data_IF_877967208683
#
_entry.id   IF_877967208683
#
_cell.length_a   1.000
_cell.length_b   1.000
_cell.length_c   1.000
_cell.angle_alpha   90.00
_cell.angle_beta   90.00
_cell.angle_gamma   90.00
#
_symmetry.space_group_name_H-M   'P 1'
#
loop_
_entity.id
_entity.type
_entity.pdbx_description
1 polymer ?
#
# COMPACT_ATOMS: atom_id res chain seq x y z
N UNK A 1 38.78 34.54 -18.43
CA UNK A 1 38.15 33.42 -17.60
C UNK A 1 36.96 33.06 -17.12
N UNK A 2 36.27 34.33 -16.58
CA UNK A 2 35.34 34.75 -16.42
C UNK A 2 33.90 34.27 -17.06
N UNK A 3 33.82 34.62 -18.48
CA UNK A 3 32.68 34.11 -19.49
C UNK A 3 32.81 32.24 -19.82
N UNK A 4 34.01 32.24 -19.38
CA UNK A 4 34.05 30.72 -20.10
C UNK A 4 33.52 29.56 -19.52
N UNK A 5 33.70 29.90 -18.07
CA UNK A 5 32.77 29.05 -17.13
C UNK A 5 31.47 28.71 -17.63
N UNK A 6 30.54 30.38 -17.68
CA UNK A 6 29.01 29.53 -17.71
C UNK A 6 28.98 29.04 -19.22
N UNK A 7 30.05 29.15 -20.11
CA UNK A 7 29.45 28.50 -21.50
C UNK A 7 29.86 27.29 -21.37
N UNK A 8 31.29 26.42 -20.84
CA UNK A 8 31.38 25.88 -20.89
C UNK A 8 30.28 24.58 -19.90
N UNK A 9 29.25 25.02 -18.61
CA UNK A 9 28.73 24.89 -18.24
C UNK A 9 27.41 24.29 -18.85
N UNK A 10 26.63 25.45 -19.29
CA UNK A 10 25.64 25.43 -20.72
C UNK A 10 25.90 24.51 -21.79
N UNK A 11 26.97 24.70 -22.75
CA UNK A 11 27.41 23.80 -23.57
C UNK A 11 27.57 21.77 -22.85
N UNK A 12 28.15 21.30 -21.73
CA UNK A 12 27.80 20.25 -21.05
C UNK A 12 26.70 20.11 -20.17
N UNK A 13 25.82 21.17 -20.08
CA UNK A 13 24.65 20.66 -19.53
C UNK A 13 23.72 20.02 -20.98
N UNK A 14 23.64 20.84 -22.21
CA UNK A 14 22.94 20.99 -22.99
C UNK A 14 23.38 19.62 -24.21
N UNK A 15 24.88 19.21 -23.88
CA UNK A 15 25.37 17.64 -24.10
C UNK A 15 24.71 16.74 -23.40
N UNK A 16 25.21 17.13 -21.97
CA UNK A 16 24.39 15.84 -21.01
C UNK A 16 22.11 15.97 -21.61
N UNK A 17 22.02 16.61 -21.21
CA UNK A 17 20.18 16.69 -22.10
C UNK A 17 20.29 15.73 -23.06
N UNK A 18 20.81 16.04 -24.24
CA UNK A 18 21.26 15.55 -25.11
C UNK A 18 21.24 14.05 -25.42
N UNK A 19 22.65 13.84 -25.02
CA UNK A 19 22.64 12.49 -24.52
C UNK A 19 21.58 11.98 -23.67
N UNK A 20 21.24 12.22 -22.27
CA UNK A 20 20.10 11.68 -22.18
C UNK A 20 19.15 11.24 -22.39
N UNK A 21 18.38 11.98 -23.76
CA UNK A 21 17.56 11.79 -24.24
C UNK A 21 17.69 10.35 -25.43
N UNK A 22 18.79 10.66 -25.89
CA UNK A 22 19.52 9.63 -26.87
C UNK A 22 19.49 8.45 -26.24
N UNK A 23 19.65 8.32 -25.04
CA UNK A 23 19.97 7.04 -24.10
C UNK A 23 18.48 6.62 -24.04
N UNK A 24 17.64 7.41 -23.27
CA UNK A 24 15.96 7.41 -23.71
C UNK A 24 15.57 6.75 -24.12
N UNK A 25 15.75 7.22 -25.85
CA UNK A 25 15.08 7.11 -26.77
C UNK A 25 16.08 5.77 -27.65
N UNK A 26 16.78 5.18 -27.04
CA UNK A 26 17.62 3.82 -27.41
C UNK A 26 16.91 2.81 -27.06
N UNK A 27 16.93 2.60 -25.58
CA UNK A 27 16.27 2.03 -24.53
C UNK A 27 14.44 1.63 -24.90
N UNK A 28 13.96 3.08 -24.98
CA UNK A 28 12.30 3.07 -25.40
C UNK A 28 12.24 4.45 -26.01
N UNK A 29 12.05 3.62 -27.38
CA UNK A 29 12.02 4.51 -28.71
C UNK A 29 10.98 5.23 -28.80
N UNK A 30 9.75 4.94 -28.58
CA UNK A 30 8.21 4.98 -28.32
C UNK A 30 7.48 4.86 -27.21
N UNK A 31 7.84 5.37 -26.29
CA UNK A 31 6.90 4.85 -24.72
C UNK A 31 5.59 5.53 -25.28
N UNK A 32 4.64 5.00 -24.73
CA UNK A 32 3.05 4.77 -25.32
C UNK A 32 2.84 6.29 -23.88
N UNK A 33 1.77 7.19 -24.54
CA UNK A 33 1.68 8.38 -23.84
C UNK A 33 1.36 8.53 -22.54
N UNK A 34 0.96 7.18 -21.46
CA UNK A 34 0.80 7.05 -20.22
C UNK A 34 2.50 7.38 -19.89
N UNK A 35 3.33 6.75 -20.54
CA UNK A 35 5.05 7.27 -20.02
C UNK A 35 5.48 8.12 -20.21
N UNK A 36 5.22 8.91 -21.13
CA UNK A 36 5.55 10.70 -20.71
C UNK A 36 5.25 11.61 -19.93
N UNK A 37 4.48 10.77 -18.71
CA UNK A 37 4.20 11.72 -17.63
C UNK A 37 3.58 12.49 -17.53
N UNK A 38 2.52 13.17 -18.80
CA UNK A 38 1.98 14.60 -19.62
C UNK A 38 0.79 14.57 -18.65
N UNK A 39 0.16 13.23 -18.19
CA UNK A 39 -0.79 13.41 -16.85
C UNK A 39 -0.67 14.27 -15.67
N UNK A 40 1.01 14.54 -15.45
CA UNK A 40 1.08 15.11 -14.45
C UNK A 40 0.80 16.41 -14.42
N UNK A 41 0.90 17.10 -15.96
CA UNK A 41 0.49 18.66 -16.01
C UNK A 41 -0.78 18.41 -16.86
N UNK A 42 -1.71 17.71 -16.34
CA UNK A 42 -2.83 17.73 -17.90
C UNK A 42 -3.96 19.33 -17.44
N UNK A 43 -3.82 20.02 -16.20
CA UNK A 43 -4.40 21.30 -16.14
C UNK A 43 -3.43 22.25 -17.23
N UNK A 44 -1.94 22.08 -17.48
CA UNK A 44 -1.21 22.88 -18.42
C UNK A 44 -1.76 22.71 -19.57
N UNK A 45 -1.93 21.08 -19.98
CA UNK A 45 -2.36 20.86 -21.17
C UNK A 45 -1.09 20.48 -21.92
N UNK A 46 0.10 19.93 -21.09
CA UNK A 46 1.19 19.45 -21.64
C UNK A 46 1.22 17.55 -22.29
N UNK A 47 1.76 17.12 -23.49
CA UNK A 47 2.06 15.39 -23.25
C UNK A 47 2.88 14.73 -22.73
N UNK A 48 3.88 15.85 -22.12
CA UNK A 48 5.00 15.66 -21.19
C UNK A 48 6.03 16.61 -20.69
N UNK A 49 6.61 16.29 -20.12
CA UNK A 49 7.79 17.89 -19.50
C UNK A 49 8.25 19.05 -20.49
N UNK A 50 8.76 18.03 -21.52
CA UNK A 50 9.88 19.37 -22.56
C UNK A 50 8.82 20.34 -22.89
N UNK A 51 7.45 20.65 -22.88
CA UNK A 51 6.57 21.27 -23.64
C UNK A 51 6.61 22.17 -22.74
N UNK A 52 6.44 22.49 -21.39
CA UNK A 52 5.93 23.10 -19.98
C UNK A 52 6.81 24.60 -20.55
N UNK A 53 8.00 24.46 -20.98
CA UNK A 53 8.27 26.19 -20.88
C UNK A 53 7.35 26.99 -22.09
N UNK A 54 7.27 26.14 -23.02
CA UNK A 54 6.47 26.62 -24.15
C UNK A 54 5.11 26.78 -24.08
N UNK A 55 4.08 26.12 -22.77
CA UNK A 55 3.47 25.98 -23.05
C UNK A 55 2.53 27.21 -21.99
N UNK A 56 3.61 27.02 -20.85
CA UNK A 56 3.28 28.36 -20.21
C UNK A 56 3.21 29.81 -20.78
N UNK A 57 4.44 29.69 -21.51
CA UNK A 57 4.42 31.13 -22.78
C UNK A 57 2.89 31.04 -23.14
N UNK A 58 2.67 30.03 -24.36
CA UNK A 58 1.56 29.81 -24.98
C UNK A 58 -0.02 29.91 -24.41
N UNK A 59 -0.09 29.77 -23.43
CA UNK A 59 -1.33 29.74 -22.19
C UNK A 59 -1.17 29.97 -20.59
N UNK A 60 -0.67 31.57 -20.73
CA UNK A 60 -0.58 31.68 -18.98
C UNK A 60 -1.71 31.76 -17.98
N UNK A 61 -2.82 31.65 -18.29
CA UNK A 61 -4.28 31.24 -18.11
C UNK A 61 -4.08 29.56 -17.41
N UNK A 62 -3.77 28.71 -18.21
CA UNK A 62 -3.41 27.58 -17.94
C UNK A 62 -2.81 27.32 -16.67
N UNK A 63 -1.04 28.05 -16.99
CA UNK A 63 -0.48 28.35 -16.18
C UNK A 63 -0.89 28.68 -14.51
N UNK A 64 -1.37 29.69 -14.69
CA UNK A 64 -2.35 29.94 -13.13
C UNK A 64 -3.13 29.15 -12.43
N UNK A 65 -4.05 28.49 -13.22
CA UNK A 65 -4.89 26.77 -12.88
C UNK A 65 -4.07 26.40 -12.77
N UNK A 66 -2.46 25.76 -13.08
CA UNK A 66 -1.97 24.95 -12.76
C UNK A 66 -1.19 25.25 -11.50
N UNK A 67 -0.70 26.33 -11.17
CA UNK A 67 0.03 26.95 -9.68
C UNK A 67 -1.32 26.99 -8.79
N UNK A 68 -2.34 27.18 -9.05
CA UNK A 68 -3.43 27.19 -8.25
C UNK A 68 -3.88 26.14 -7.73
N UNK A 69 -3.96 25.06 -8.60
CA UNK A 69 -4.19 23.75 -8.14
C UNK A 69 -3.56 23.10 -7.06
N UNK A 70 -4.27 22.45 -6.08
CA UNK A 70 -3.65 22.03 -4.76
C UNK A 70 -2.97 22.99 -3.99
N UNK A 71 -3.43 24.41 -3.85
CA UNK A 71 -2.84 25.78 -3.33
C UNK A 71 -2.20 25.78 -2.18
N UNK A 72 -3.34 25.21 -1.33
CA UNK A 72 -2.93 24.91 0.28
C UNK A 72 -1.37 23.78 0.43
N UNK A 73 -1.66 22.52 -0.58
CA UNK A 73 -0.47 21.75 -0.31
C UNK A 73 0.82 22.34 -1.03
N UNK A 74 0.80 23.27 -1.84
CA UNK A 74 1.77 24.00 -2.33
C UNK A 74 2.55 24.91 -1.41
N UNK A 75 1.86 25.79 -0.81
CA UNK A 75 2.21 26.70 0.52
C UNK A 75 2.94 25.89 1.26
N UNK A 76 2.00 24.52 2.11
CA UNK A 76 2.62 23.76 3.01
C UNK A 76 3.98 23.68 2.48
N UNK A 77 4.34 23.09 1.38
CA UNK A 77 5.45 22.25 0.96
C UNK A 77 6.41 22.96 0.67
N UNK A 78 6.68 24.75 0.11
CA UNK A 78 6.65 25.88 0.02
C UNK A 78 7.74 25.98 1.97
N UNK A 79 6.63 26.26 2.70
CA UNK A 79 6.86 26.61 4.38
C UNK A 79 7.99 25.15 4.44
N UNK A 80 7.72 23.87 4.45
CA UNK A 80 8.13 22.73 5.19
C UNK A 80 9.84 22.59 4.17
N UNK A 81 9.78 23.10 3.05
CA UNK A 81 11.64 23.46 2.53
C UNK A 81 11.96 24.62 3.71
N UNK A 82 11.40 25.35 3.80
CA UNK A 82 11.92 26.85 4.37
C UNK A 82 12.18 26.84 5.87
N UNK A 83 11.46 26.36 6.43
CA UNK A 83 11.40 26.05 7.84
C UNK A 83 12.20 25.56 8.83
N UNK A 84 12.32 24.47 8.58
CA UNK A 84 13.98 24.10 8.81
C UNK A 84 15.27 24.74 8.77
N UNK A 85 15.34 25.81 8.03
CA UNK A 85 16.63 26.82 7.50
C UNK A 85 16.14 28.62 8.25
N UNK A 86 14.68 28.36 9.00
CA UNK A 86 14.07 29.43 9.45
C UNK A 86 14.30 30.57 8.26
N UNK A 87 13.73 30.34 7.41
CA UNK A 87 13.41 31.16 6.33
C UNK A 87 14.68 31.76 5.51
N UNK A 88 16.16 31.46 5.92
CA UNK A 88 16.74 32.33 6.05
C UNK A 88 17.33 31.96 4.39
N UNK A 89 16.88 31.31 3.20
CA UNK A 89 17.34 31.48 2.12
C UNK A 89 16.30 32.78 1.13
N UNK A 90 15.55 33.24 1.80
CA UNK A 90 14.92 34.20 0.89
C UNK A 90 15.91 35.71 1.43
N UNK A 91 16.54 35.24 2.52
CA UNK A 91 17.52 36.81 2.51
C UNK A 91 18.33 36.40 1.20
N UNK A 92 19.02 35.78 0.96
CA UNK A 92 19.67 35.50 -0.56
C UNK A 92 19.30 34.42 -1.25
N UNK A 93 18.32 34.64 -2.59
CA UNK A 93 17.91 33.77 -2.91
C UNK A 93 18.83 33.51 -4.02
N UNK A 94 20.01 33.81 -4.42
CA UNK A 94 20.68 33.72 -5.50
C UNK A 94 20.97 31.99 -5.90
N UNK A 95 21.38 31.43 -5.25
CA UNK A 95 21.05 29.92 -5.39
C UNK A 95 19.93 29.43 -5.63
N UNK A 96 18.91 29.89 -5.11
CA UNK A 96 17.62 29.55 -5.47
C UNK A 96 17.04 29.79 -6.96
N UNK A 97 17.57 30.68 -7.57
CA UNK A 97 17.51 31.26 -9.03
C UNK A 97 17.70 29.98 -9.72
N UNK A 98 18.68 28.78 -9.55
CA UNK A 98 19.02 28.14 -10.41
C UNK A 98 18.45 26.81 -10.05
N UNK A 99 17.36 26.59 -9.08
CA UNK A 99 16.10 25.59 -8.57
C UNK A 99 15.04 26.27 -9.48
N UNK A 100 15.24 27.01 -9.74
CA UNK A 100 13.90 27.62 -10.29
C UNK A 100 12.84 26.85 -11.45
N UNK A 101 14.05 26.52 -12.49
CA UNK A 101 13.49 25.15 -12.98
C UNK A 101 12.61 24.52 -12.33
N UNK A 102 13.28 23.80 -11.36
CA UNK A 102 12.63 22.34 -10.74
C UNK A 102 11.31 22.97 -9.96
N UNK A 103 11.35 24.13 -9.05
CA UNK A 103 10.39 24.88 -8.39
C UNK A 103 8.58 24.89 -9.76
N UNK A 104 9.53 25.53 -10.80
CA UNK A 104 8.55 25.48 -11.78
C UNK A 104 7.47 24.84 -12.73
N UNK A 105 8.86 23.35 -12.62
CA UNK A 105 8.10 21.92 -12.91
C UNK A 105 7.50 21.35 -11.54
N UNK A 106 7.62 21.57 -10.46
CA UNK A 106 6.92 20.95 -9.14
C UNK A 106 5.20 21.72 -8.74
N UNK A 107 5.48 22.97 -8.92
CA UNK A 107 4.68 24.06 -8.78
C UNK A 107 3.89 24.31 -10.31
N UNK A 108 4.19 23.77 -11.68
CA UNK A 108 2.74 23.68 -12.30
C UNK A 108 2.40 22.51 -12.09
N UNK A 109 3.03 21.28 -11.64
CA UNK A 109 2.23 19.61 -12.05
C UNK A 109 1.05 19.78 -11.06
N UNK A 110 0.43 18.95 -11.46
CA UNK A 110 -1.31 18.58 -10.40
C UNK A 110 -1.15 16.64 -10.23
N UNK A 111 0.42 16.39 -9.90
CA UNK A 111 1.16 15.08 -9.36
C UNK A 111 0.97 15.77 -7.75
N UNK A 112 0.70 15.39 -6.87
CA UNK A 112 1.09 15.83 -5.42
C UNK A 112 2.55 15.15 -5.07
N UNK A 113 3.35 14.13 -5.50
CA UNK A 113 4.55 13.55 -5.00
C UNK A 113 5.49 14.86 -5.20
N UNK A 114 5.54 15.28 -6.35
CA UNK A 114 6.34 16.97 -6.68
C UNK A 114 6.54 17.51 -5.88
N UNK A 115 5.42 18.25 -5.03
CA UNK A 115 5.06 18.97 -3.97
C UNK A 115 4.84 18.70 -2.70
N UNK A 116 5.40 17.39 -2.16
CA UNK A 116 5.23 16.47 -1.20
C UNK A 116 6.72 16.34 -0.25
N UNK A 117 6.55 16.03 0.62
CA UNK A 117 7.67 15.89 1.48
C UNK A 117 7.55 13.98 1.70
N UNK A 118 8.56 13.20 1.87
CA UNK A 118 8.36 11.71 2.26
C UNK A 118 9.01 11.30 0.66
N UNK A 119 8.78 11.84 -0.02
CA UNK A 119 9.67 11.07 -1.71
C UNK A 119 11.32 11.81 -1.88
N UNK A 120 11.80 11.03 -2.93
CA UNK A 120 12.86 11.91 -3.71
C UNK A 120 12.62 12.93 -4.44
N UNK A 121 11.61 13.28 -4.94
CA UNK A 121 11.81 14.49 -5.92
C UNK A 121 12.75 15.92 -4.91
N UNK A 122 12.05 16.46 -3.71
CA UNK A 122 11.97 17.52 -3.06
C UNK A 122 14.02 17.47 -3.10
N UNK A 123 14.57 16.46 -2.68
CA UNK A 123 15.95 16.15 -2.73
C UNK A 123 16.99 17.33 -3.59
N UNK A 124 16.06 17.23 -4.93
CA UNK A 124 16.65 18.18 -5.82
C UNK A 124 17.16 19.66 -5.17
N UNK A 125 16.30 20.49 -4.43
CA UNK A 125 16.21 21.32 -3.62
C UNK A 125 17.32 22.18 -3.32
N UNK A 126 17.43 20.89 -2.24
CA UNK A 126 18.19 20.95 -0.71
C UNK A 126 19.95 21.21 -1.30
N UNK A 127 20.35 21.35 -2.17
CA UNK A 127 21.89 21.78 -2.17
C UNK A 127 21.59 23.60 -2.90
N UNK A 128 20.63 24.09 -2.91
CA UNK A 128 20.13 25.20 -3.37
C UNK A 128 19.57 26.15 -2.08
N UNK A 129 18.62 25.55 -1.59
CA UNK A 129 18.08 25.48 -0.29
C UNK A 129 19.37 26.12 0.69
N UNK A 130 19.81 25.02 1.12
CA UNK A 130 21.18 25.26 2.28
C UNK A 130 22.61 26.19 1.35
N UNK A 131 22.55 26.04 0.51
CA UNK A 131 23.08 27.64 -0.09
C UNK A 131 22.86 29.08 0.07
N UNK A 132 21.78 28.82 -0.54
CA UNK A 132 20.93 29.92 0.20
C UNK A 132 20.76 30.55 1.35
N UNK A 133 20.51 29.65 1.98
CA UNK A 133 20.60 29.55 3.58
C UNK A 133 22.49 30.34 4.14
N UNK A 134 22.81 29.82 3.66
CA UNK A 134 24.80 30.02 4.51
C UNK A 134 24.52 31.79 3.64
N UNK A 135 24.21 32.22 2.70
CA UNK A 135 24.75 33.57 1.96
C UNK A 135 23.56 34.52 2.56
N UNK A 136 22.30 33.99 3.30
CA UNK A 136 21.03 34.55 4.34
C UNK A 136 21.95 34.78 5.58
N UNK A 137 22.31 33.90 5.85
CA UNK A 137 23.27 34.17 7.44
C UNK A 137 24.45 35.13 7.12
N UNK A 138 25.10 34.97 6.10
CA UNK A 138 26.62 35.82 5.70
C UNK A 138 25.67 37.20 5.75
N UNK A 139 24.65 37.69 5.46
CA UNK A 139 24.18 39.13 5.47
C UNK A 139 23.59 39.40 6.51
N UNK A 140 23.19 38.62 8.15
CA UNK A 140 22.65 38.68 9.30
C UNK A 140 24.22 39.39 9.85
N UNK A 141 23.87 40.63 10.51
CA UNK A 141 24.91 41.03 11.28
C UNK A 141 24.86 40.96 12.85
N UNK A 142 25.94 40.16 13.54
CA UNK A 142 26.23 39.93 14.86
C UNK A 142 25.56 38.33 14.81
N UNK A 143 25.77 37.62 15.89
CA UNK A 143 24.47 36.45 16.26
C UNK A 143 25.42 35.41 15.15
N UNK A 144 25.88 35.44 14.18
CA UNK A 144 26.37 34.26 13.57
C UNK A 144 25.92 32.56 13.52
N UNK A 145 27.02 32.36 15.27
CA UNK A 145 27.00 31.09 16.04
C UNK A 145 25.30 30.55 16.18
N UNK A 146 25.23 31.63 16.49
CA UNK A 146 23.45 31.68 17.71
C UNK A 146 22.10 31.32 16.23
N UNK A 147 22.22 31.43 15.25
CA UNK A 147 21.92 31.85 13.94
C UNK A 147 22.18 29.80 13.59
N UNK A 148 23.14 29.26 13.32
CA UNK A 148 23.75 28.25 12.65
C UNK A 148 23.15 27.46 13.95
N UNK A 149 23.14 27.58 14.99
CA UNK A 149 22.64 26.85 16.44
C UNK A 149 20.84 26.75 16.23
N UNK A 150 20.31 27.90 16.32
CA UNK A 150 18.80 27.53 16.10
C UNK A 150 18.27 27.07 15.14
N UNK A 151 19.50 27.30 13.73
CA UNK A 151 19.06 26.15 12.27
C UNK A 151 18.91 24.81 12.17
N UNK A 152 20.07 24.43 13.20
CA UNK A 152 20.42 23.03 13.83
C UNK A 152 18.87 22.65 14.63
N UNK A 153 18.29 23.71 15.26
CA UNK A 153 17.63 23.03 16.10
C UNK A 153 16.55 22.70 15.37
N UNK A 154 16.31 24.08 14.53
CA UNK A 154 15.06 24.03 14.19
C UNK A 154 15.19 23.17 13.09
N UNK A 155 16.47 22.26 12.33
CA UNK A 155 16.31 20.95 11.48
C UNK A 155 15.24 19.88 12.17
N UNK A 156 16.24 20.02 13.38
CA UNK A 156 16.09 18.65 14.42
C UNK A 156 14.66 18.57 14.71
N UNK A 157 14.00 19.76 15.13
CA UNK A 157 12.58 19.91 15.31
C UNK A 157 12.07 19.36 14.30
N UNK A 158 12.02 20.09 13.02
CA UNK A 158 11.47 19.53 12.09
C UNK A 158 11.95 18.40 11.53
N UNK A 159 12.73 17.20 11.79
CA UNK A 159 13.21 15.97 11.35
C UNK A 159 12.43 15.24 12.31
N UNK A 160 11.86 15.49 13.64
CA UNK A 160 10.94 14.37 14.75
C UNK A 160 9.57 14.96 14.00
N UNK A 161 8.89 15.78 13.66
CA UNK A 161 7.79 16.34 13.65
C UNK A 161 7.42 15.73 12.23
N UNK A 162 8.37 15.89 11.07
CA UNK A 162 8.00 15.17 9.50
C UNK A 162 8.60 13.57 8.99
N UNK A 163 9.61 13.63 9.76
CA UNK A 163 11.01 12.26 9.13
C UNK A 163 9.72 10.91 9.28
N UNK A 164 9.36 10.32 8.10
CA UNK A 164 8.65 9.12 8.27
C UNK A 164 9.27 7.96 9.09
N UNK A 165 10.30 8.10 9.60
CA UNK A 165 11.06 7.09 10.93
C UNK A 165 10.67 7.95 12.15
N UNK A 166 10.51 8.97 12.36
CA UNK A 166 9.73 9.40 13.52
C UNK A 166 8.75 9.04 14.47
N UNK A 167 8.47 8.59 15.54
CA UNK A 167 7.23 8.06 16.20
C UNK A 167 5.97 9.38 16.30
N UNK A 168 6.38 10.13 16.26
CA UNK A 168 5.24 11.57 15.88
C UNK A 168 5.30 12.00 14.65
N UNK A 169 5.58 11.25 13.67
CA UNK A 169 4.94 11.11 12.02
C UNK A 169 4.04 10.10 11.74
N UNK A 170 4.56 9.22 12.38
CA UNK A 170 3.77 7.85 12.50
C UNK A 170 2.33 8.08 12.77
N UNK A 171 1.59 9.19 13.04
CA UNK A 171 0.66 9.75 14.08
C UNK A 171 0.02 10.35 12.99
N UNK A 172 0.54 10.76 11.72
CA UNK A 172 0.31 12.05 10.79
C UNK A 172 0.09 11.71 9.18
N UNK A 173 -0.85 12.26 8.28
CA UNK A 173 -1.02 11.63 7.08
C UNK A 173 0.15 12.71 6.39
N UNK A 174 0.61 13.40 6.87
CA UNK A 174 1.78 14.52 5.88
C UNK A 174 2.62 14.09 5.70
N UNK A 175 3.39 12.60 5.61
CA UNK A 175 4.43 11.71 4.96
C UNK A 175 3.90 10.64 4.14
N UNK A 176 4.83 10.77 2.69
CA UNK A 176 4.71 10.27 2.00
C UNK A 176 4.74 8.83 1.85
N UNK A 177 5.10 8.23 2.42
CA UNK A 177 5.50 6.62 3.19
C UNK A 177 4.90 6.30 4.66
N UNK A 178 3.89 6.22 4.58
CA UNK A 178 3.78 5.39 6.25
C UNK A 178 3.95 3.77 5.74
N UNK A 179 5.11 3.64 6.32
CA UNK A 179 5.62 2.44 6.66
C UNK A 179 4.78 2.09 7.65
N UNK A 180 3.87 0.86 8.15
CA UNK A 180 3.48 0.26 9.06
C UNK A 180 4.51 -0.30 9.82
N UNK A 181 4.33 -0.28 11.42
CA UNK A 181 5.70 -1.09 12.13
C UNK A 181 4.96 -2.37 11.50
N UNK A 182 6.06 -3.07 11.54
CA UNK A 182 5.72 -4.65 11.00
C UNK A 182 5.84 -5.27 12.45
N UNK A 183 5.69 -6.27 13.02
CA UNK A 183 5.27 -7.19 13.84
C UNK A 183 6.80 -7.99 13.96
N UNK A 184 7.47 -7.53 14.70
CA UNK A 184 8.91 -8.73 15.19
C UNK A 184 9.05 -9.91 14.50
N UNK A 185 7.91 -10.64 14.99
CA UNK A 185 7.45 -11.99 14.21
C UNK A 185 7.30 -12.74 12.86
N UNK A 186 6.54 -11.54 12.17
CA UNK A 186 6.16 -11.70 11.16
C UNK A 186 7.50 -11.45 10.36
N UNK A 187 8.62 -10.17 10.75
CA UNK A 187 9.62 -10.12 10.02
C UNK A 187 10.57 -11.11 9.94
N UNK A 188 10.48 -11.76 10.91
CA UNK A 188 11.23 -12.89 11.72
C UNK A 188 11.00 -14.10 10.70
N UNK A 189 9.47 -14.28 10.42
CA UNK A 189 8.72 -15.39 9.42
C UNK A 189 9.21 -15.04 7.91
N UNK A 190 9.31 -13.47 7.42
CA UNK A 190 9.78 -13.34 6.31
C UNK A 190 10.93 -13.45 5.88
N UNK A 191 11.95 -13.82 6.93
CA UNK A 191 13.40 -14.25 6.94
C UNK A 191 13.71 -15.52 6.74
N UNK A 192 13.45 -16.52 7.83
CA UNK A 192 12.65 -17.95 7.51
C UNK A 192 12.54 -18.21 5.57
N UNK A 193 10.84 -17.52 5.42
CA UNK A 193 10.60 -18.05 3.95
C UNK A 193 11.89 -17.54 2.73
N UNK A 194 12.60 -16.22 3.11
CA UNK A 194 14.55 -16.57 2.33
C UNK A 194 15.12 -17.42 2.26
N UNK A 195 15.21 -17.49 3.70
CA UNK A 195 16.30 -18.87 4.24
C UNK A 195 15.31 -20.44 3.42
N UNK A 196 14.64 -20.55 3.40
CA UNK A 196 13.98 -21.71 2.73
C UNK A 196 14.32 -21.76 1.09
N UNK A 197 15.00 -20.77 0.47
CA UNK A 197 15.08 -20.24 -0.86
C UNK A 197 16.50 -20.64 -1.19
N UNK A 198 17.14 -21.54 -2.13
CA UNK A 198 18.23 -22.36 -1.85
C UNK A 198 18.77 -21.29 -2.64
N UNK A 199 20.45 -20.91 -2.31
CA UNK A 199 21.12 -19.64 -3.02
C UNK A 199 21.11 -19.84 -4.39
N UNK A 200 21.31 -20.81 -5.50
CA UNK A 200 21.19 -20.48 -6.98
C UNK A 200 20.03 -20.68 -7.25
N UNK A 201 18.92 -21.11 -6.33
CA UNK A 201 17.45 -21.01 -7.55
C UNK A 201 16.75 -19.38 -7.53
N UNK A 202 16.20 -19.50 -9.07
CA UNK A 202 15.44 -18.62 -9.31
C UNK A 202 14.40 -17.68 -8.12
N UNK A 203 14.33 -16.66 -7.92
CA UNK A 203 13.31 -15.93 -7.09
C UNK A 203 12.64 -14.70 -7.83
N UNK A 204 11.21 -15.03 -8.04
CA UNK A 204 10.63 -13.75 -8.43
C UNK A 204 9.67 -13.18 -7.24
N UNK A 205 9.76 -11.78 -6.81
CA UNK A 205 9.11 -11.23 -5.83
C UNK A 205 8.75 -9.97 -6.26
N UNK A 206 8.02 -9.10 -5.25
CA UNK A 206 7.72 -7.74 -5.66
C UNK A 206 8.96 -6.79 -4.70
N UNK A 207 8.61 -5.37 -4.92
CA UNK A 207 9.60 -4.24 -4.77
C UNK A 207 9.87 -4.25 -3.52
N UNK A 208 9.11 -4.16 -2.13
CA UNK A 208 9.21 -4.55 -0.73
C UNK A 208 10.09 -6.00 -0.46
N UNK A 209 9.98 -7.05 -0.75
CA UNK A 209 10.83 -7.98 -0.59
C UNK A 209 12.22 -8.09 -1.71
N UNK A 210 12.16 -7.69 -2.72
CA UNK A 210 13.70 -7.86 -3.83
C UNK A 210 15.09 -7.32 -3.40
N UNK A 211 14.67 -6.00 -2.43
CA UNK A 211 16.18 -6.32 -2.03
C UNK A 211 16.91 -6.93 -0.80
N UNK A 212 16.15 -7.93 -0.23
CA UNK A 212 16.47 -8.96 0.52
C UNK A 212 17.03 -9.90 -0.32
N UNK A 213 16.68 -10.28 -1.27
CA UNK A 213 17.35 -11.28 -2.25
C UNK A 213 17.86 -11.32 -3.42
N UNK A 214 17.83 -9.65 -3.59
CA UNK A 214 19.22 -9.29 -4.61
C UNK A 214 20.53 -9.19 -4.62
N UNK A 215 21.23 -10.07 -3.92
CA UNK A 215 22.13 -10.66 -4.18
C UNK A 215 22.49 -12.14 -4.95
N UNK A 216 20.92 -12.71 -5.46
CA UNK A 216 21.02 -14.02 -6.00
C UNK A 216 21.06 -13.20 -7.52
N UNK A 217 21.71 -14.39 -8.31
CA UNK A 217 22.01 -13.61 -9.43
C UNK A 217 20.67 -13.90 -10.23
N UNK A 218 19.74 -14.51 -10.25
CA UNK A 218 18.35 -14.83 -10.74
C UNK A 218 17.39 -14.38 -9.52
N UNK A 219 17.26 -13.29 -9.20
CA UNK A 219 16.36 -12.65 -8.73
C UNK A 219 15.38 -11.77 -9.62
N UNK A 220 14.04 -11.73 -9.57
CA UNK A 220 13.42 -10.67 -10.17
C UNK A 220 12.78 -10.48 -9.62
N UNK A 221 12.09 -8.80 -10.05
CA UNK A 221 11.28 -8.12 -8.98
C UNK A 221 9.92 -7.88 -10.11
N UNK A 222 8.81 -7.89 -9.90
CA UNK A 222 7.58 -7.41 -10.92
C UNK A 222 7.60 -5.88 -10.62
N UNK A 223 7.31 -5.59 -11.89
CA UNK A 223 7.39 -3.99 -11.87
C UNK A 223 6.04 -3.20 -11.01
N UNK A 224 6.33 -1.82 -10.58
CA UNK A 224 5.23 -1.71 -9.84
C UNK A 224 3.78 -1.44 -10.54
N UNK A 225 3.03 -1.84 -10.03
CA UNK A 225 1.75 -1.54 -10.54
C UNK A 225 1.02 -0.52 -10.87
N UNK A 226 0.39 -0.19 -11.80
CA UNK A 226 0.18 1.26 -11.98
C UNK A 226 -1.97 0.77 -12.63
N UNK A 227 -2.72 1.63 -11.96
CA UNK A 227 -3.75 1.22 -12.24
C UNK A 227 -4.57 1.78 -13.59
N UNK A 228 -3.83 2.93 -13.77
CA UNK A 228 -4.30 3.52 -15.22
C UNK A 228 -3.61 3.03 -16.37
N UNK A 229 -2.24 2.20 -15.73
CA UNK A 229 -1.94 1.40 -17.56
C UNK A 229 -2.90 -0.32 -17.77
N UNK A 230 -3.84 0.70 -18.94
CA UNK A 230 -4.62 -0.31 -19.33
C UNK A 230 -4.22 -1.64 -19.83
N UNK A 231 -2.49 -1.48 -20.31
CA UNK A 231 -1.64 -2.57 -20.46
C UNK A 231 -0.69 -3.52 -19.67
N UNK A 232 -1.03 -2.83 -18.27
CA UNK A 232 -0.14 -3.08 -17.57
C UNK A 232 0.01 -4.76 -17.71
N UNK A 233 -0.93 -5.29 -17.00
CA UNK A 233 -0.82 -7.52 -17.04
C UNK A 233 0.53 -7.94 -18.76
N UNK A 234 -0.22 -7.04 -19.63
CA UNK A 234 0.39 -7.56 -20.59
C UNK A 234 1.53 -7.34 -20.97
N UNK A 235 2.31 -5.54 -20.26
CA UNK A 235 3.66 -5.31 -20.55
C UNK A 235 5.20 -6.05 -19.22
N UNK A 236 3.99 -6.22 -17.95
CA UNK A 236 4.24 -7.31 -17.28
C UNK A 236 4.56 -8.90 -17.64
N UNK A 237 4.05 -9.26 -18.18
CA UNK A 237 3.78 -10.88 -18.89
C UNK A 237 5.07 -9.85 -19.50
N UNK A 238 5.02 -9.86 -20.28
CA UNK A 238 6.61 -9.52 -21.18
C UNK A 238 7.13 -9.13 -21.01
N UNK A 239 7.50 -8.52 -20.31
CA UNK A 239 8.64 -8.30 -19.20
C UNK A 239 9.47 -9.19 -18.44
N UNK A 240 8.78 -10.19 -17.89
CA UNK A 240 8.83 -11.05 -17.05
C UNK A 240 9.31 -12.36 -17.89
N UNK A 241 8.92 -12.56 -18.92
CA UNK A 241 9.09 -13.34 -20.05
C UNK A 241 10.14 -13.30 -20.49
N UNK A 242 10.33 -11.65 -20.82
CA UNK A 242 11.57 -11.24 -21.27
C UNK A 242 13.27 -11.03 -20.47
N UNK A 243 12.91 -11.12 -19.35
CA UNK A 243 13.90 -11.20 -17.77
C UNK A 243 13.83 -12.79 -17.69
N UNK A 244 13.26 -13.91 -18.24
CA UNK A 244 12.78 -15.55 -17.58
C UNK A 244 12.24 -15.15 -16.04
N UNK A 245 11.78 -14.00 -15.69
CA UNK A 245 11.19 -14.39 -14.63
C UNK A 245 9.73 -15.01 -14.51
N UNK A 246 8.76 -14.96 -15.32
CA UNK A 246 8.08 -16.33 -15.54
C UNK A 246 8.29 -17.67 -15.53
N UNK A 247 9.33 -17.81 -15.70
CA UNK A 247 10.17 -19.18 -15.73
C UNK A 247 10.71 -19.78 -13.69
N UNK A 248 10.64 -18.70 -13.36
CA UNK A 248 11.07 -19.09 -11.80
C UNK A 248 10.68 -19.96 -10.86
N UNK A 249 12.32 -20.37 -9.89
CA UNK A 249 11.57 -21.48 -9.62
C UNK A 249 10.61 -21.48 -7.69
N UNK A 250 10.87 -19.97 -7.42
CA UNK A 250 10.47 -19.35 -6.27
C UNK A 250 9.79 -18.39 -6.73
N UNK A 251 8.38 -18.07 -5.89
CA UNK A 251 7.76 -16.82 -6.25
C UNK A 251 7.56 -16.59 -4.43
N UNK A 252 7.96 -15.67 -4.33
CA UNK A 252 7.62 -14.88 -2.40
C UNK A 252 6.91 -13.84 -2.97
N UNK A 253 5.74 -13.64 -2.14
CA UNK A 253 5.26 -12.26 -1.74
C UNK A 253 4.67 -12.59 -0.37
N UNK A 254 4.04 -11.04 -0.19
CA UNK A 254 3.85 -10.82 1.58
C UNK A 254 2.36 -10.18 1.45
N UNK A 255 1.41 -10.57 1.21
CA UNK A 255 -0.06 -9.71 1.39
C UNK A 255 -0.77 -8.85 2.52
N UNK A 256 0.60 -9.40 4.03
CA UNK A 256 0.30 -8.80 5.35
C UNK A 256 -0.34 -7.24 5.44
N UNK A 257 0.89 -6.74 4.14
CA UNK A 257 1.08 -4.96 3.93
C UNK A 257 1.19 -4.98 2.47
N UNK A 258 -0.23 -4.72 1.27
CA UNK A 258 -0.61 -4.70 0.21
C UNK A 258 0.63 -3.24 0.41
N UNK A 259 1.40 -3.67 -0.97
CA UNK A 259 1.89 -2.23 -0.86
C UNK A 259 0.87 -1.29 -2.00
N UNK A 260 1.06 0.26 -1.74
CA UNK A 260 0.45 1.14 -2.23
C UNK A 260 -0.22 0.84 -3.73
N UNK A 261 0.36 -0.11 -4.41
CA UNK A 261 0.57 -0.43 -6.24
C UNK A 261 -0.24 -2.31 -6.33
N UNK A 262 -0.63 -2.06 -5.21
CA UNK A 262 -0.88 -4.07 -4.74
C UNK A 262 -0.16 -5.12 -6.09
N UNK A 263 0.96 -4.86 -6.01
CA UNK A 263 2.08 -5.59 -6.68
C UNK A 263 1.57 -7.36 -6.54
N UNK A 264 1.52 -7.22 -4.90
CA UNK A 264 1.25 -9.02 -4.46
C UNK A 264 0.26 -9.30 -4.73
N UNK A 265 -1.17 -8.46 -4.52
CA UNK A 265 -2.35 -9.18 -5.44
C UNK A 265 -1.93 -9.53 -7.32
N UNK A 266 -1.85 -8.76 -7.64
CA UNK A 266 -0.93 -8.88 -9.11
C UNK A 266 -0.31 -10.35 -9.04
N UNK A 267 0.78 -10.63 -8.41
CA UNK A 267 1.47 -11.56 -8.46
C UNK A 267 0.57 -12.76 -8.10
N UNK A 268 -0.13 -12.79 -6.85
CA UNK A 268 -0.85 -13.94 -6.26
C UNK A 268 -2.25 -14.48 -7.49
N UNK A 269 -2.51 -13.32 -8.31
CA UNK A 269 -3.40 -13.72 -9.12
C UNK A 269 -2.59 -14.55 -10.26
N UNK A 270 -1.83 -14.28 -10.88
CA UNK A 270 -0.62 -14.12 -11.83
C UNK A 270 -0.08 -16.31 -11.31
N UNK A 271 -0.10 -16.00 -9.85
CA UNK A 271 0.51 -17.63 -9.36
C UNK A 271 -0.67 -18.61 -9.48
N UNK A 272 -1.77 -18.00 -9.34
CA UNK A 272 -3.45 -19.15 -8.97
C UNK A 272 -3.42 -18.69 -10.61
N UNK A 273 -3.49 -18.21 -11.07
CA UNK A 273 -3.65 -18.49 -13.19
C UNK A 273 -2.24 -19.05 -14.05
N UNK A 274 -1.41 -19.48 -13.74
CA UNK A 274 -0.59 -20.01 -14.49
C UNK A 274 -0.51 -21.96 -13.66
N UNK A 275 -0.84 -22.39 -12.09
CA UNK A 275 -1.59 -23.84 -11.92
C UNK A 275 0.02 -24.32 -11.89
N UNK A 276 1.10 -23.87 -12.36
CA UNK A 276 2.16 -24.48 -12.52
C UNK A 276 2.97 -24.13 -10.68
N UNK A 277 2.85 -23.75 -9.93
CA UNK A 277 2.77 -23.32 -8.41
C UNK A 277 2.10 -23.95 -7.91
N UNK A 278 2.98 -24.28 -6.73
CA UNK A 278 1.99 -24.64 -5.33
C UNK A 278 2.56 -24.29 -4.21
N UNK A 279 1.93 -24.15 -2.66
CA UNK A 279 2.54 -23.47 -1.38
C UNK A 279 3.53 -24.27 -1.11
N UNK A 280 4.69 -23.64 -1.17
CA UNK A 280 6.10 -24.36 -0.73
C UNK A 280 6.05 -24.22 1.05
N UNK A 281 5.95 -22.98 1.10
CA UNK A 281 5.67 -22.84 2.60
C UNK A 281 4.87 -21.10 3.13
N UNK A 282 4.15 -21.35 3.85
CA UNK A 282 3.08 -19.88 4.42
C UNK A 282 3.60 -19.92 5.69
N UNK A 283 3.76 -18.46 6.14
CA UNK A 283 3.22 -17.71 7.54
C UNK A 283 2.87 -16.79 7.47
N UNK A 284 1.70 -15.94 8.26
CA UNK A 284 1.10 -15.08 8.43
C UNK A 284 1.24 -14.19 7.27
N UNK A 285 0.14 -14.59 6.65
CA UNK A 285 0.22 -14.05 5.17
C UNK A 285 1.66 -13.59 3.92
N UNK A 286 2.21 -14.16 4.53
CA UNK A 286 3.83 -14.26 3.47
C UNK A 286 3.63 -15.97 2.89
N UNK A 287 3.59 -15.73 1.49
CA UNK A 287 3.65 -17.32 0.83
C UNK A 287 4.70 -17.29 0.13
N UNK A 288 5.17 -18.76 0.52
CA UNK A 288 6.37 -19.29 -1.06
C UNK A 288 5.78 -20.36 -1.54
N UNK A 289 6.00 -19.81 -2.90
CA UNK A 289 5.29 -20.96 -3.65
C UNK A 289 6.92 -21.52 -4.62
N UNK A 290 6.68 -22.59 -4.80
CA UNK A 290 7.25 -23.32 -6.02
C UNK A 290 6.52 -24.09 -6.60
N UNK A 291 7.46 -24.05 -8.08
CA UNK A 291 7.28 -24.34 -9.37
C UNK A 291 7.01 -26.06 -9.37
N UNK A 292 6.38 -26.72 -9.94
CA UNK A 292 6.05 -27.79 -10.08
C UNK A 292 5.83 -28.89 -8.92
N UNK A 293 5.81 -27.91 -7.54
CA UNK A 293 5.61 -28.90 -6.42
C UNK A 293 4.45 -29.35 -5.96
N UNK A 294 5.21 -30.59 -5.64
CA UNK A 294 3.60 -31.50 -5.43
C UNK A 294 3.23 -32.21 -3.93
N UNK A 295 4.30 -31.78 -3.15
CA UNK A 295 4.68 -32.35 -2.10
C UNK A 295 3.51 -31.60 -0.88
N UNK A 296 3.55 -31.48 0.53
CA UNK A 296 2.82 -30.84 1.26
C UNK A 296 3.43 -29.49 1.66
N UNK A 297 3.02 -28.12 1.60
CA UNK A 297 3.97 -27.48 2.46
C UNK A 297 4.94 -27.57 3.13
N UNK A 298 6.32 -27.20 3.14
CA UNK A 298 6.84 -27.72 4.34
C UNK A 298 7.30 -26.63 5.46
N UNK A 299 6.61 -25.66 5.67
CA UNK A 299 6.18 -25.05 7.06
C UNK A 299 4.97 -24.68 6.56
N UNK A 300 4.06 -24.85 7.74
CA UNK A 300 2.97 -24.02 7.64
C UNK A 300 2.79 -23.60 9.40
N UNK A 301 2.62 -22.32 9.73
CA UNK A 301 2.37 -21.56 10.84
C UNK A 301 1.00 -21.83 11.06
N UNK A 302 0.84 -22.55 12.39
CA UNK A 302 -0.78 -22.67 12.98
C UNK A 302 -1.40 -21.19 12.28
N UNK A 303 -2.43 -21.22 11.92
CA UNK A 303 -3.54 -20.36 11.17
C UNK A 303 -4.89 -20.00 12.74
N UNK A 304 -5.11 -18.96 13.30
CA UNK A 304 -5.88 -18.54 14.33
C UNK A 304 -6.36 -17.60 14.03
N UNK A 305 -7.25 -17.56 13.24
CA UNK A 305 -8.07 -15.63 13.38
C UNK A 305 -9.43 -15.87 14.56
N UNK A 306 -9.25 -14.60 15.21
CA UNK A 306 -10.43 -14.38 15.74
C UNK A 306 -11.35 -12.82 15.22
N UNK A 307 -12.35 -12.95 14.62
CA UNK A 307 -12.58 -12.02 14.15
C UNK A 307 -14.08 -11.86 15.00
N UNK A 308 -14.23 -10.24 15.18
CA UNK A 308 -15.17 -9.61 15.57
C UNK A 308 -15.73 -8.77 15.34
N UNK A 309 -16.36 -7.62 16.25
CA UNK A 309 -16.97 -6.19 15.53
C UNK A 309 -15.63 -5.59 14.99
N UNK A 310 -14.25 -5.48 15.50
CA UNK A 310 -13.42 -4.37 14.48
C UNK A 310 -12.56 -5.37 13.21
N UNK A 311 -13.54 -6.45 12.77
CA UNK A 311 -13.00 -7.14 11.93
C UNK A 311 -14.41 -6.75 10.93
N UNK A 312 -15.23 -7.20 11.35
CA UNK A 312 -16.76 -7.51 10.18
C UNK A 312 -17.53 -6.13 10.18
N UNK A 313 -18.11 -6.14 8.77
CA UNK A 313 -18.87 -5.29 8.72
C UNK A 313 -20.65 -5.57 9.34
N UNK A 314 -21.15 -4.61 9.75
CA UNK A 314 -22.36 -4.87 9.77
C UNK A 314 -23.29 -4.37 8.84
N UNK A 315 -24.68 -5.68 7.85
CA UNK A 315 -25.19 -4.54 6.86
C UNK A 315 -26.84 -3.82 7.44
N UNK A 316 -27.37 -4.84 8.19
CA UNK A 316 -28.86 -4.55 9.03
C UNK A 316 -28.12 -5.57 10.57
N UNK A 317 -28.09 -3.98 11.48
CA UNK A 317 -28.19 -4.55 12.98
C UNK A 317 -27.22 -3.11 13.40
N UNK A 318 -26.55 -3.82 14.67
CA UNK A 318 -25.47 -2.45 15.21
C UNK A 318 -24.69 -3.04 16.23
N UNK A 319 -23.85 -2.76 16.65
CA UNK A 319 -22.84 -3.01 17.98
C UNK A 319 -23.01 -2.53 18.83
N UNK A 320 -23.03 -3.14 20.23
CA UNK A 320 -23.76 -3.37 21.44
C UNK A 320 -22.59 -4.01 22.63
N UNK A 321 -22.36 -2.98 23.59
CA UNK A 321 -21.80 -3.60 24.97
C UNK A 321 -22.33 -4.86 25.64
N UNK A 322 -21.93 -6.28 25.73
CA UNK A 322 -22.03 -6.86 26.28
C UNK A 322 -21.34 -8.03 27.06
N UNK A 323 -21.21 -7.04 28.69
CA UNK A 323 -20.33 -7.73 29.50
C UNK A 323 -20.02 -9.18 30.12
N UNK A 324 -20.94 -10.07 29.36
CA UNK A 324 -20.96 -11.77 29.00
C UNK A 324 -20.35 -12.39 28.12
N UNK A 325 -19.68 -11.59 26.88
CA UNK A 325 -19.14 -12.00 25.82
C UNK A 325 -17.33 -11.59 25.75
N UNK A 326 -17.23 -12.65 25.33
CA UNK A 326 -15.26 -12.30 25.06
C UNK A 326 -14.55 -10.57 24.23
N UNK A 327 -16.10 -10.63 23.51
CA UNK A 327 -15.15 -8.99 22.94
C UNK A 327 -15.83 -8.03 23.60
N UNK A 328 -16.67 -7.66 24.68
CA UNK A 328 -17.31 -6.72 25.10
C UNK A 328 -17.90 -6.09 24.31
N UNK A 329 -17.75 -6.05 23.05
CA UNK A 329 -19.11 -5.51 21.84
C UNK A 329 -19.15 -6.38 21.29
N UNK A 330 -20.44 -6.70 20.45
CA UNK A 330 -20.91 -7.31 20.10
C UNK A 330 -21.61 -6.94 18.94
N UNK A 331 -21.73 -7.64 17.66
CA UNK A 331 -23.01 -7.31 16.57
C UNK A 331 -24.12 -7.96 17.17
N UNK A 332 -24.94 -7.69 16.71
CA UNK A 332 -26.65 -7.34 16.96
C UNK A 332 -27.59 -7.15 16.15
N UNK A 333 -28.74 -8.13 15.57
CA UNK A 333 -29.69 -7.81 15.14
C UNK A 333 -30.77 -8.39 15.68
N UNK A 334 -31.73 -7.21 15.60
CA UNK A 334 -33.12 -6.79 16.34
C UNK A 334 -34.36 -7.71 15.74
N UNK A 335 -35.41 -7.63 16.42
CA UNK A 335 -36.88 -7.92 15.83
C UNK A 335 -37.09 -6.54 14.99
N UNK A 336 -36.58 -5.43 15.13
CA UNK A 336 -36.85 -4.35 14.39
C UNK A 336 -35.62 -4.09 13.23
N UNK A 337 -34.79 -4.61 12.98
CA UNK A 337 -33.42 -4.55 12.03
C UNK A 337 -34.48 -5.31 10.54
N UNK A 338 -33.48 -4.62 9.30
CA UNK A 338 -34.33 -5.37 8.12
C UNK A 338 -33.72 -7.01 7.81
N UNK A 339 -34.93 -7.68 7.67
CA UNK A 339 -34.35 -8.77 6.89
C UNK A 339 -33.30 -9.05 6.35
N UNK A 340 -32.13 -9.64 6.28
CA UNK A 340 -30.98 -10.36 5.45
C UNK A 340 -30.39 -10.27 5.69
N UNK A 341 -29.04 -9.91 5.16
CA UNK A 341 -27.46 -10.07 5.62
C UNK A 341 -27.19 -9.08 6.76
N UNK A 342 -27.30 -9.82 8.04
CA UNK A 342 -26.50 -8.90 9.28
C UNK A 342 -25.12 -8.62 8.70
N UNK A 343 -24.29 -9.46 9.16
CA UNK A 343 -22.96 -9.58 8.87
C UNK A 343 -21.91 -9.86 7.88
N UNK A 344 -21.01 -9.71 7.57
CA UNK A 344 -20.29 -10.08 6.34
C UNK A 344 -18.43 -9.27 6.27
N UNK A 345 -17.82 -10.32 6.00
CA UNK A 345 -16.39 -9.84 5.54
C UNK A 345 -15.39 -11.16 6.37
N UNK A 346 -13.97 -11.05 6.85
CA UNK A 346 -13.37 -9.67 6.64
C UNK A 346 -12.75 -9.70 4.41
N UNK A 347 -13.08 -10.50 4.19
CA UNK A 347 -12.45 -10.74 2.69
C UNK A 347 -10.59 -11.28 3.41
N UNK A 348 -10.34 -12.27 3.89
CA UNK A 348 -9.61 -12.66 4.07
C UNK A 348 -8.23 -13.64 3.01
N UNK A 349 -7.19 -13.84 2.47
CA UNK A 349 -6.68 -14.93 1.88
C UNK A 349 -6.36 -16.08 2.75
N UNK A 350 -7.00 -17.46 2.35
CA UNK A 350 -6.91 -17.92 3.68
C UNK A 350 -5.67 -19.00 1.97
N UNK A 351 -4.53 -19.87 2.79
CA UNK A 351 -3.51 -21.03 2.64
C UNK A 351 -4.74 -22.57 1.88
N UNK A 352 -4.11 -22.79 1.50
CA UNK A 352 -4.57 -24.48 1.40
C UNK A 352 -4.83 -25.62 2.63
N UNK A 353 -5.42 -25.96 2.98
CA UNK A 353 -5.80 -26.85 3.69
C UNK A 353 -7.46 -26.61 4.52
N UNK A 354 -7.42 -27.32 5.58
CA UNK A 354 -8.81 -27.68 6.27
C UNK A 354 -8.91 -26.64 7.44
N UNK A 355 -10.37 -26.22 7.62
CA UNK A 355 -10.34 -24.91 8.80
C UNK A 355 -11.56 -25.56 9.02
N UNK A 356 -11.80 -25.07 10.40
CA UNK A 356 -12.91 -25.19 11.21
C UNK A 356 -13.10 -23.66 11.58
N UNK A 357 -14.76 -23.32 11.20
CA UNK A 357 -14.71 -21.42 11.99
C UNK A 357 -16.60 -21.82 12.67
N UNK A 358 -15.67 -21.37 14.16
CA UNK A 358 -16.41 -21.28 15.20
C UNK A 358 -17.67 -20.10 15.38
N UNK A 359 -19.00 -20.26 15.27
CA UNK A 359 -19.72 -19.09 15.36
C UNK A 359 -20.33 -18.93 16.72
N UNK A 360 -19.97 -17.89 17.32
CA UNK A 360 -20.76 -17.28 18.67
C UNK A 360 -21.45 -16.71 18.85
N UNK A 361 -22.76 -17.12 18.53
CA UNK A 361 -24.28 -16.77 18.58
C UNK A 361 -25.00 -17.04 19.91
N UNK A 362 -25.95 -15.76 20.25
CA UNK A 362 -26.89 -15.77 21.30
C UNK A 362 -28.27 -15.36 21.01
N UNK A 363 -29.26 -15.70 21.73
CA UNK A 363 -30.29 -15.11 21.28
C UNK A 363 -31.39 -14.55 22.49
N UNK A 364 -32.25 -13.84 22.05
CA UNK A 364 -33.06 -13.68 23.46
C UNK A 364 -34.35 -14.25 23.77
N UNK A 365 -34.87 -14.93 22.87
CA UNK A 365 -35.69 -16.11 23.03
C UNK A 365 -35.47 -17.30 22.12
N UNK A 366 -36.19 -18.29 23.00
CA UNK A 366 -36.37 -19.94 22.48
C UNK A 366 -37.57 -19.76 20.89
N UNK A 367 -37.70 -20.54 20.28
CA UNK A 367 -38.82 -20.65 19.22
C UNK A 367 -38.02 -21.48 18.11
N UNK A 368 -38.92 -21.33 16.93
CA UNK A 368 -39.16 -22.77 15.40
C UNK A 368 -38.83 -21.51 14.62
N UNK A 369 -37.83 -22.03 13.76
CA UNK A 369 -38.03 -20.99 12.39
C UNK A 369 -37.12 -20.80 12.16
N UNK A 370 -36.18 -20.94 10.21
CA UNK A 370 -35.09 -20.33 10.42
C UNK A 370 -34.67 -18.79 10.65
N UNK A 371 -33.56 -18.92 11.74
CA UNK A 371 -32.86 -17.72 12.10
C UNK A 371 -32.10 -16.86 11.30
N UNK A 372 -31.06 -17.67 10.87
CA UNK A 372 -29.94 -17.47 10.09
C UNK A 372 -29.12 -18.21 9.41
N UNK A 373 -29.27 -18.30 8.41
CA UNK A 373 -27.37 -19.06 7.53
C UNK A 373 -26.24 -18.49 7.87
N UNK A 374 -25.34 -18.96 8.55
CA UNK A 374 -23.90 -18.77 8.67
C UNK A 374 -23.38 -19.49 7.12
N UNK A 375 -22.38 -19.22 6.70
CA UNK A 375 -21.41 -19.24 5.48
C UNK A 375 -19.73 -18.96 6.04
N UNK A 376 -19.27 -19.80 5.08
CA UNK A 376 -17.65 -19.72 4.74
C UNK A 376 -17.37 -19.41 3.02
N UNK A 377 -17.71 -18.46 2.95
CA UNK A 377 -17.60 -17.89 0.91
C UNK A 377 -16.43 -16.95 0.41
N UNK A 378 -16.31 -16.71 -0.99
CA UNK A 378 -15.57 -16.32 -1.49
C UNK A 378 -16.34 -15.64 -3.25
N UNK A 379 -15.51 -14.64 -3.07
CA UNK A 379 -15.93 -13.91 -4.70
C UNK A 379 -17.68 -13.72 -4.52
N UNK A 380 -17.48 -12.86 -3.59
CA UNK A 380 -18.81 -11.73 -2.95
C UNK A 380 -19.84 -13.11 -3.11
N UNK A 381 -19.41 -14.26 -2.71
CA UNK A 381 -20.80 -15.39 -2.25
C UNK A 381 -21.00 -16.24 -3.51
N UNK A 382 -20.24 -16.10 -4.27
CA UNK A 382 -20.69 -16.83 -5.83
C UNK A 382 -20.12 -18.41 -5.52
N UNK A 383 -18.57 -18.18 -4.60
CA UNK A 383 -18.46 -19.48 -4.46
C UNK A 383 -18.19 -19.52 -3.08
N UNK A 384 -19.54 -20.92 -2.50
CA UNK A 384 -19.87 -21.05 -0.97
C UNK A 384 -18.89 -22.03 -0.76
N UNK A 385 -17.73 -22.24 0.23
CA UNK A 385 -16.98 -23.74 1.37
C UNK A 385 -17.99 -24.47 2.02
N UNK A 386 -18.62 -23.79 2.56
CA UNK A 386 -19.50 -24.18 3.79
C UNK A 386 -20.70 -23.28 4.21
N UNK A 387 -21.80 -23.91 4.78
CA UNK A 387 -22.99 -23.42 5.23
C UNK A 387 -23.73 -24.02 6.10
N UNK A 388 -24.78 -23.26 6.71
CA UNK A 388 -25.40 -24.15 7.89
C UNK A 388 -26.79 -22.98 7.76
N UNK A 389 -27.75 -23.43 7.65
CA UNK A 389 -28.90 -22.69 8.11
C UNK A 389 -29.72 -23.08 9.64
N UNK A 390 -29.29 -22.11 10.27
CA UNK A 390 -29.41 -22.22 11.62
C UNK A 390 -30.84 -22.04 12.02
N UNK A 391 -31.88 -22.95 12.62
CA UNK A 391 -33.18 -22.85 13.12
C UNK A 391 -33.11 -22.45 14.64
N UNK A 392 -34.46 -21.54 15.06
CA UNK A 392 -33.86 -20.79 15.82
C UNK A 392 -34.43 -22.29 17.00
N UNK A 393 -34.60 -23.19 16.67
CA UNK A 393 -34.92 -24.64 17.87
C UNK A 393 -33.35 -25.04 18.03
N UNK A 394 -32.33 -24.71 17.43
CA UNK A 394 -31.47 -25.12 17.62
C UNK A 394 -30.01 -24.95 18.63
N UNK A 395 -31.07 -23.57 19.38
CA UNK A 395 -30.49 -22.52 20.42
C UNK A 395 -30.65 -23.46 22.00
N UNK A 396 -29.98 -24.08 22.71
CA UNK A 396 -30.17 -24.61 23.50
C UNK A 396 -31.18 -24.20 25.00
N UNK A 397 -30.40 -22.69 24.94
CA UNK A 397 -30.68 -21.75 25.87
C UNK A 397 -30.91 -20.22 25.70
N UNK A 398 -32.05 -19.65 26.04
CA UNK A 398 -32.05 -18.09 24.87
C UNK A 398 -31.14 -17.36 26.54
N UNK A 399 -30.42 -16.13 25.67
CA UNK A 399 -29.32 -15.47 27.04
C UNK A 399 -27.93 -15.98 27.16
N UNK A 400 -28.08 -17.26 26.46
CA UNK A 400 -26.89 -17.62 26.77
C UNK A 400 -26.60 -18.18 25.33
N UNK A 401 -24.40 -17.44 25.45
CA UNK A 401 -23.85 -18.04 24.03
C UNK A 401 -23.68 -19.49 23.80
N UNK A 402 -23.85 -19.46 22.55
CA UNK A 402 -23.85 -20.88 22.16
C UNK A 402 -22.82 -21.30 20.22
N UNK A 403 -22.20 -22.01 20.28
CA UNK A 403 -20.70 -22.04 19.74
C UNK A 403 -21.82 -23.26 18.23
N UNK A 404 -21.73 -22.63 17.09
CA UNK A 404 -22.30 -23.25 15.64
C UNK A 404 -20.62 -23.36 15.07
N UNK A 405 -20.55 -24.32 14.39
CA UNK A 405 -19.27 -25.00 13.58
C UNK A 405 -19.15 -25.11 11.94
N UNK A 406 -18.53 -24.65 10.98
CA UNK A 406 -18.69 -24.70 9.74
C UNK A 406 -17.15 -25.39 9.67
N UNK A 407 -17.19 -26.47 8.77
CA UNK A 407 -15.81 -27.28 8.42
C UNK A 407 -15.96 -27.17 6.67
N UNK A 408 -14.83 -26.76 6.67
CA UNK A 408 -14.90 -26.83 5.14
C UNK A 408 -13.04 -26.76 4.59
N UNK A 409 -12.76 -27.21 3.60
CA UNK A 409 -11.42 -27.42 3.03
C UNK A 409 -11.04 -26.47 1.36
N UNK A 410 -9.99 -26.04 1.73
CA UNK A 410 -9.29 -25.65 0.33
C UNK A 410 -7.86 -26.07 -0.02
N UNK A 411 -8.36 -26.73 -1.59
CA UNK A 411 -6.93 -27.17 -2.30
C UNK A 411 -5.92 -26.37 -2.78
N UNK A 412 -6.35 -25.08 -2.89
CA UNK A 412 -5.51 -23.81 -3.21
C UNK A 412 -5.79 -22.64 -2.58
N UNK A 413 -4.63 -22.04 -2.60
CA UNK A 413 -4.84 -20.32 -1.98
C UNK A 413 -6.45 -19.91 -2.14
N UNK A 414 -6.79 -19.04 -1.35
CA UNK A 414 -8.24 -18.39 -1.79
C UNK A 414 -8.43 -17.08 -1.24
N UNK A 415 -8.78 -16.17 -2.29
CA UNK A 415 -9.26 -14.98 -1.58
C UNK A 415 -10.28 -13.90 -1.52
N UNK A 416 -10.35 -13.59 -1.00
CA UNK A 416 -11.14 -12.68 -0.23
C UNK A 416 -12.27 -13.58 0.17
N UNK A 417 -11.57 -14.52 1.13
CA UNK A 417 -13.11 -15.21 2.05
C UNK A 417 -13.48 -14.80 3.04
N UNK A 418 -15.12 -14.70 3.09
CA UNK A 418 -15.80 -13.73 4.33
C UNK A 418 -16.31 -14.71 4.84
N UNK A 419 -16.53 -14.37 5.62
CA UNK A 419 -17.54 -15.39 6.91
C UNK A 419 -19.10 -14.20 7.01
N UNK A 420 -19.78 -15.03 6.77
CA UNK A 420 -21.33 -13.99 6.38
C UNK A 420 -22.48 -14.69 7.32
N UNK A 421 -23.00 -13.91 7.90
CA UNK A 421 -24.69 -13.97 8.44
C UNK A 421 -25.68 -13.65 7.44
N UNK A 422 -26.07 -14.64 6.42
CA UNK A 422 -27.35 -13.83 5.66
C UNK A 422 -28.62 -15.12 6.23
N UNK A 423 -29.58 -14.11 5.54
CA UNK A 423 -30.95 -14.31 5.60
C UNK A 423 -31.34 -14.18 7.35
N UNK A 424 -31.12 -13.55 7.98
CA UNK A 424 -31.52 -13.07 9.30
C UNK A 424 -32.99 -13.06 9.31
N UNK A 425 -33.30 -13.45 10.38
CA UNK A 425 -34.96 -13.29 10.75
C UNK A 425 -35.22 -12.63 11.63
N UNK A 426 -36.27 -12.17 12.00
CA UNK A 426 -37.18 -11.30 12.97
C UNK A 426 -37.61 -12.04 14.31
N UNK A 427 -37.60 -13.43 13.93
CA UNK A 427 -37.95 -14.38 15.22
C UNK A 427 -37.68 -14.39 16.54
N UNK A 428 -36.19 -13.45 16.64
CA UNK A 428 -35.50 -12.88 18.01
C UNK A 428 -34.61 -12.17 17.99
N UNK A 429 -33.67 -11.62 18.61
CA UNK A 429 -32.83 -10.87 18.71
C UNK A 429 -31.68 -11.80 18.51
N UNK A 430 -30.52 -11.13 17.29
CA UNK A 430 -29.15 -12.40 17.04
C UNK A 430 -28.26 -11.52 17.59
N UNK A 431 -27.49 -11.99 18.33
CA UNK A 431 -26.55 -11.82 18.31
C UNK A 431 -25.16 -12.33 18.45
N UNK A 432 -24.27 -11.76 17.61
CA UNK A 432 -22.53 -12.53 17.87
C UNK A 432 -21.65 -11.91 18.18
N UNK A 433 -20.91 -12.36 19.02
CA UNK A 433 -19.52 -12.03 19.65
C UNK A 433 -18.03 -12.40 18.73
N UNK A 434 -17.77 -13.65 17.94
CA UNK A 434 -16.37 -13.24 17.27
C UNK A 434 -17.11 -14.71 16.47
N UNK A 435 -16.15 -14.39 15.57
CA UNK A 435 -15.80 -15.87 14.86
C UNK A 435 -14.50 -16.25 14.36
N UNK A 436 -14.22 -17.74 15.30
CA UNK A 436 -13.16 -18.11 15.37
C UNK A 436 -12.85 -19.28 13.94
N UNK A 437 -11.18 -19.01 13.34
CA UNK A 437 -11.01 -19.45 12.06
C UNK A 437 -9.92 -20.72 12.56
N UNK A 438 -10.15 -21.51 12.59
CA UNK A 438 -8.89 -22.21 12.77
C UNK A 438 -8.33 -23.43 11.50
N UNK A 439 -7.63 -22.93 11.04
CA UNK A 439 -6.33 -23.93 10.06
C UNK A 439 -5.89 -25.33 10.89
N UNK A 440 -7.02 -26.94 11.01
CA UNK A 440 -6.64 -28.11 11.26
C UNK A 440 -5.94 -28.60 10.64
N UNK A 441 -5.44 -28.73 9.16
CA UNK A 441 -4.46 -29.60 8.93
C UNK A 441 -4.35 -28.70 7.16
#
# INVERSE_FOLDING_TARGET
>A
MEALVPIITIFLALSWLLLSNAVQGFFNPNPPAELKAGHNWEILGVEGPTQIPIAVLKSPNKAIKAISYDLQAKLAYIVYLLAPLLFLPILSPSMLVLNAPFFAFSLLSNYRPYYYLGLQYPAIAVPFLFGSAILGIKRCIGARRALVFLVLVSSVLHSAMLSPVSPVALAQPWTAYYKPFMARDHIEDLYKMIDLIPEQASVLTVNSIFPHVSSRMNAYCIPPWHPFIKKYNEFVRRALSASGGDEAEFILLDLKYSEIYGDNEFLMSWVLENRNYSVYAYSDSIFLFRRWYKGEPIFLRPMRLVLNYKNLHIRFGSNITDPTSESSLVLVHRKQDDQGTFFFGPYVTLPPGNYVATFRLKVDELGSGHLITIEAAAELGIKVFASHEIDLSEFKEAGLWQDFVLEFSLDVPVRDVEFRGIYASNLTTIYLDYIEVVRTG
#
